data_IF_819136602221
#
_entry.id   IF_819136602221
#
_cell.length_a   1.000
_cell.length_b   1.000
_cell.length_c   1.000
_cell.angle_alpha   90.00
_cell.angle_beta   90.00
_cell.angle_gamma   90.00
#
_symmetry.space_group_name_H-M   'P 1'
#
loop_
_entity.id
_entity.type
_entity.pdbx_description
1 polymer ?
#
# COMPACT_ATOMS: atom_id res chain seq x y z
N UNK A 1 -38.28 44.45 1.03
CA UNK A 1 -37.59 43.81 1.70
C UNK A 1 -37.13 42.56 1.53
N UNK A 2 -38.07 41.66 1.43
CA UNK A 2 -38.10 40.38 0.96
C UNK A 2 -37.09 40.01 -0.19
N UNK A 3 -37.40 40.84 -1.50
CA UNK A 3 -36.17 40.24 -2.50
C UNK A 3 -34.55 40.50 -1.88
N UNK A 4 -34.18 41.51 -1.33
CA UNK A 4 -33.20 41.56 -0.86
C UNK A 4 -32.49 40.25 -0.28
N UNK A 5 -33.05 39.73 0.63
CA UNK A 5 -32.98 38.96 1.66
C UNK A 5 -33.08 37.42 0.99
N UNK A 6 -33.91 37.20 0.18
CA UNK A 6 -33.95 36.23 -0.91
C UNK A 6 -32.80 35.94 -1.68
N UNK A 7 -32.17 37.32 -2.62
CA UNK A 7 -30.96 37.33 -3.58
C UNK A 7 -29.59 37.13 -2.89
N UNK A 8 -29.87 37.41 -1.10
CA UNK A 8 -28.21 37.26 -0.35
C UNK A 8 -28.08 35.70 0.03
N UNK A 9 -29.62 34.93 0.24
CA UNK A 9 -29.45 33.83 1.05
C UNK A 9 -29.11 32.77 -0.53
N UNK A 10 -29.61 33.16 -1.96
CA UNK A 10 -29.29 32.73 -2.68
C UNK A 10 -27.70 32.56 -3.17
N UNK A 11 -27.20 33.38 -2.88
CA UNK A 11 -25.87 34.04 -3.15
C UNK A 11 -25.22 33.02 -2.00
N UNK A 12 -25.30 33.35 -0.97
CA UNK A 12 -25.13 32.33 0.55
C UNK A 12 -24.66 30.94 -0.12
N UNK A 13 -25.64 30.60 -0.40
CA UNK A 13 -26.26 28.61 -0.61
C UNK A 13 -25.10 28.70 -2.00
N UNK A 14 -25.14 29.32 -3.16
CA UNK A 14 -24.67 29.18 -4.12
C UNK A 14 -22.94 29.01 -3.39
N UNK A 15 -22.00 29.92 -2.95
CA UNK A 15 -21.37 30.22 -2.80
C UNK A 15 -20.59 28.54 -1.40
N UNK A 16 -21.87 28.35 -0.80
CA UNK A 16 -21.60 27.42 -0.28
C UNK A 16 -20.95 26.25 -1.06
N UNK A 17 -22.36 25.87 -1.54
CA UNK A 17 -22.07 25.01 -2.52
C UNK A 17 -21.00 24.81 -3.35
N UNK A 18 -20.06 25.72 -4.19
CA UNK A 18 -19.27 25.87 -4.75
C UNK A 18 -17.80 25.36 -3.86
N UNK A 19 -18.12 25.63 -2.41
CA UNK A 19 -17.01 25.82 -1.89
C UNK A 19 -16.70 23.87 -1.43
N UNK A 20 -18.16 23.17 -1.20
CA UNK A 20 -17.91 22.37 -0.59
C UNK A 20 -17.70 21.15 -2.04
N UNK A 21 -18.14 21.66 -3.29
CA UNK A 21 -17.50 21.18 -4.45
C UNK A 21 -16.45 20.99 -4.73
N UNK A 22 -15.93 21.91 -4.09
CA UNK A 22 -14.39 22.18 -4.57
C UNK A 22 -13.70 21.28 -3.53
N UNK A 23 -13.81 21.44 -1.92
CA UNK A 23 -12.85 20.59 -0.82
C UNK A 23 -13.47 19.39 -1.53
N UNK A 24 -14.75 18.53 -1.81
CA UNK A 24 -14.85 17.08 -1.95
C UNK A 24 -14.05 16.94 -2.95
N UNK A 25 -13.77 17.44 -4.39
CA UNK A 25 -13.26 16.86 -5.43
C UNK A 25 -12.04 17.13 -4.72
N UNK A 26 -11.07 17.79 -3.76
CA UNK A 26 -9.81 17.77 -3.52
C UNK A 26 -9.47 16.65 -2.59
N UNK A 27 -10.48 16.61 -1.82
CA UNK A 27 -10.69 15.21 -0.70
C UNK A 27 -10.57 13.63 -1.46
N UNK A 28 -11.27 13.82 -2.27
CA UNK A 28 -10.96 12.55 -3.21
C UNK A 28 -10.12 12.53 -3.97
N UNK A 29 -9.51 13.46 -4.29
CA UNK A 29 -8.27 13.57 -5.18
C UNK A 29 -6.61 12.83 -4.29
N UNK A 30 -7.10 13.57 -2.88
CA UNK A 30 -6.03 12.86 -1.94
C UNK A 30 -6.00 11.35 -1.82
N UNK A 31 -7.57 11.10 -1.59
CA UNK A 31 -7.53 9.54 -1.06
C UNK A 31 -7.03 8.69 -1.94
N UNK A 32 -7.56 9.02 -3.32
CA UNK A 32 -6.84 8.29 -4.61
C UNK A 32 -5.90 8.46 -4.69
N UNK A 33 -4.89 9.61 -4.56
CA UNK A 33 -3.76 9.50 -5.13
C UNK A 33 -2.38 8.79 -3.41
N UNK A 34 -3.33 8.67 -2.44
CA UNK A 34 -2.99 8.15 -1.09
C UNK A 34 -3.06 6.94 -1.56
N UNK A 35 -4.28 6.28 -1.69
CA UNK A 35 -4.57 4.85 -2.16
C UNK A 35 -3.46 3.88 -3.27
N UNK A 36 -3.66 5.39 -4.12
CA UNK A 36 -2.34 4.16 -5.06
C UNK A 36 -0.99 4.67 -5.16
N UNK A 37 -0.49 5.56 -4.03
CA UNK A 37 1.11 5.58 -3.88
C UNK A 37 1.20 4.60 -2.40
N UNK A 38 0.50 3.97 -1.96
CA UNK A 38 0.68 2.86 -1.03
C UNK A 38 0.90 1.42 -1.75
N UNK A 39 -0.32 1.03 -3.05
CA UNK A 39 0.08 0.21 -4.02
C UNK A 39 1.59 -0.05 -4.67
N UNK A 40 1.73 1.04 -5.00
CA UNK A 40 2.90 1.50 -5.72
C UNK A 40 4.11 0.92 -4.71
N UNK A 41 4.07 1.64 -4.03
CA UNK A 41 5.18 1.74 -2.47
C UNK A 41 5.35 0.01 -2.30
N UNK A 42 4.25 -0.27 -2.03
CA UNK A 42 4.12 -2.22 -1.80
C UNK A 42 4.46 -2.70 -2.80
N UNK A 43 4.14 -2.82 -4.07
CA UNK A 43 5.01 -3.41 -5.51
C UNK A 43 6.26 -2.98 -5.50
N UNK A 44 6.95 -1.72 -5.18
CA UNK A 44 8.43 -1.38 -5.13
C UNK A 44 8.68 -2.60 -4.50
N UNK A 45 8.50 -2.97 -3.00
CA UNK A 45 9.19 -3.57 -2.13
C UNK A 45 8.98 -4.87 -2.33
N UNK A 46 8.02 -5.71 -3.38
CA UNK A 46 7.91 -6.90 -3.96
C UNK A 46 8.77 -7.13 -4.42
N UNK A 47 8.73 -5.82 -5.77
CA UNK A 47 9.23 -6.55 -6.68
C UNK A 47 11.17 -6.81 -6.19
N UNK A 48 11.70 -6.06 -5.20
CA UNK A 48 12.83 -5.55 -4.61
C UNK A 48 13.62 -6.79 -3.95
N UNK A 49 12.24 -7.74 -3.28
CA UNK A 49 12.10 -9.09 -2.52
C UNK A 49 12.47 -10.07 -3.95
N UNK A 50 11.93 -10.07 -4.88
CA UNK A 50 11.84 -10.69 -6.08
C UNK A 50 13.40 -10.98 -6.84
N UNK A 51 13.82 -9.34 -7.25
CA UNK A 51 15.18 -9.18 -7.66
C UNK A 51 16.27 -9.51 -6.67
N UNK A 52 15.99 -9.58 -4.82
CA UNK A 52 17.11 -10.07 -4.50
C UNK A 52 16.85 -12.08 -4.27
N UNK A 53 16.17 -12.42 -5.22
CA UNK A 53 16.09 -14.24 -4.97
C UNK A 53 14.98 -14.11 -4.15
N UNK A 54 14.10 -13.84 -3.64
CA UNK A 54 12.70 -14.07 -2.54
C UNK A 54 13.47 -13.29 -0.80
N UNK A 55 15.02 -12.88 -1.04
CA UNK A 55 14.97 -12.31 0.64
C UNK A 55 15.14 -10.84 0.15
N UNK A 56 14.36 -10.14 1.44
CA UNK A 56 15.23 -8.87 1.69
C UNK A 56 16.25 -8.61 1.72
N UNK A 57 16.83 -7.51 0.35
CA UNK A 57 17.96 -7.06 0.09
C UNK A 57 18.56 -6.00 2.00
N UNK A 58 19.57 -7.10 2.52
CA UNK A 58 20.65 -6.47 3.69
C UNK A 58 21.81 -5.44 3.36
N UNK A 59 21.28 -4.51 3.60
CA UNK A 59 22.20 -3.28 3.44
C UNK A 59 23.28 -3.46 4.59
N UNK A 60 24.57 -4.03 4.28
CA UNK A 60 25.71 -3.44 4.76
C UNK A 60 25.92 -1.68 4.45
N UNK A 61 25.88 -1.80 5.93
CA UNK A 61 26.35 0.09 6.12
C UNK A 61 26.87 0.42 5.19
N UNK A 62 26.46 1.42 4.17
CA UNK A 62 27.15 2.53 4.16
C UNK A 62 27.17 3.62 4.81
N UNK A 63 28.08 4.24 5.67
CA UNK A 63 28.16 5.28 5.96
C UNK A 63 26.77 6.43 5.15
N UNK A 64 26.28 7.07 5.78
CA UNK A 64 25.33 8.67 5.13
C UNK A 64 26.73 9.50 4.86
N UNK A 65 27.50 8.90 3.03
CA UNK A 65 27.97 10.22 2.47
C UNK A 65 27.40 11.38 2.71
N UNK A 66 27.84 12.25 3.27
CA UNK A 66 27.41 13.52 3.66
C UNK A 66 27.15 14.62 2.36
N UNK A 67 25.49 14.81 2.37
CA UNK A 67 25.57 16.02 1.55
C UNK A 67 23.97 16.59 1.73
N UNK A 68 23.27 17.36 2.85
CA UNK A 68 22.39 18.75 2.06
C UNK A 68 21.67 17.90 0.72
N UNK A 69 20.72 17.29 1.07
CA UNK A 69 19.45 17.34 0.08
C UNK A 69 18.04 17.97 1.31
N UNK A 70 18.19 18.60 2.13
CA UNK A 70 16.88 19.01 3.06
C UNK A 70 15.28 18.71 2.09
N UNK A 71 15.07 18.96 1.32
CA UNK A 71 14.09 19.55 0.71
C UNK A 71 13.46 19.08 -0.41
N UNK A 72 14.06 18.06 -1.05
CA UNK A 72 13.66 17.57 -2.41
C UNK A 72 13.11 15.96 -2.88
N UNK A 73 13.99 14.92 -1.92
CA UNK A 73 13.31 13.30 -2.22
C UNK A 73 13.09 12.91 -0.65
N UNK A 74 11.35 13.32 -1.28
CA UNK A 74 10.50 12.46 -0.12
C UNK A 74 9.83 11.60 -1.00
N UNK A 75 10.82 11.06 -1.71
CA UNK A 75 10.51 10.01 -2.18
C UNK A 75 10.64 9.17 -0.79
N UNK A 76 9.76 8.93 -0.32
CA UNK A 76 9.88 7.68 1.02
C UNK A 76 10.81 6.42 0.56
N UNK A 77 12.16 6.75 0.49
CA UNK A 77 13.03 5.69 0.56
C UNK A 77 13.05 4.88 1.35
N UNK A 78 12.59 3.64 1.49
CA UNK A 78 12.56 2.37 1.67
C UNK A 78 13.63 1.62 1.65
N UNK A 79 15.13 2.64 1.36
CA UNK A 79 15.86 2.19 1.36
C UNK A 79 16.79 2.13 2.93
N UNK A 80 15.83 2.39 3.23
CA UNK A 80 17.32 2.85 4.86
C UNK A 80 17.39 0.72 5.74
N UNK A 81 17.97 0.89 6.45
CA UNK A 81 18.60 -0.07 6.63
C UNK A 81 17.73 -1.03 7.66
N UNK A 82 16.62 -0.01 8.31
CA UNK A 82 15.53 -0.72 9.26
C UNK A 82 14.16 -1.37 8.50
N UNK A 83 14.21 -0.51 7.14
CA UNK A 83 13.07 -1.75 6.34
C UNK A 83 13.45 -3.10 6.07
N UNK A 84 14.48 -3.43 6.01
CA UNK A 84 15.01 -4.95 6.25
C UNK A 84 14.23 -5.56 7.72
N UNK A 85 14.55 -4.70 8.53
CA UNK A 85 14.07 -5.39 9.88
C UNK A 85 12.64 -5.01 10.24
N UNK A 86 11.32 -4.28 9.72
CA UNK A 86 10.75 -4.16 9.66
C UNK A 86 9.51 -4.44 8.55
N UNK A 87 9.65 -4.80 7.35
CA UNK A 87 8.91 -5.55 6.32
C UNK A 87 9.06 -7.02 6.81
N UNK A 88 7.53 -7.15 6.87
CA UNK A 88 7.15 -8.36 7.30
C UNK A 88 6.81 -8.85 5.99
N UNK A 89 7.20 -10.42 5.55
CA UNK A 89 7.19 -10.83 3.99
C UNK A 89 7.46 -12.63 4.52
N UNK A 90 7.03 -12.61 4.05
CA UNK A 90 7.21 -14.48 3.22
C UNK A 90 7.44 -14.70 1.44
N UNK A 91 8.29 -15.41 1.29
CA UNK A 91 8.41 -15.88 -0.12
C UNK A 91 8.56 -17.37 -0.23
N UNK A 92 7.44 -18.32 -1.29
CA UNK A 92 8.08 -19.46 -1.56
C UNK A 92 8.42 -19.85 -3.22
N UNK A 93 9.55 -20.28 -3.31
CA UNK A 93 9.99 -20.42 -4.52
C UNK A 93 9.84 -21.82 -5.16
N UNK A 94 9.20 -22.02 -6.21
CA UNK A 94 8.34 -23.29 -7.17
C UNK A 94 9.38 -23.46 -8.06
N UNK A 95 9.86 -25.44 -8.28
CA UNK A 95 10.23 -25.56 -9.81
C UNK A 95 9.57 -25.79 -10.51
N UNK A 96 9.59 -25.73 -12.00
CA UNK A 96 8.93 -25.68 -12.86
C UNK A 96 7.56 -26.62 -13.04
N UNK A 97 8.12 -27.66 -12.01
CA UNK A 97 7.00 -29.08 -11.88
C UNK A 97 5.95 -28.48 -10.47
N UNK A 98 5.88 -26.85 -9.88
CA UNK A 98 5.41 -26.57 -8.61
C UNK A 98 6.09 -27.30 -7.16
N UNK A 99 6.95 -28.21 -7.09
CA UNK A 99 7.72 -28.31 -6.20
C UNK A 99 7.87 -27.48 -5.63
N UNK A 100 8.06 -27.14 -4.06
CA UNK A 100 8.87 -26.10 -3.12
C UNK A 100 10.20 -26.40 -3.11
N UNK A 101 11.02 -25.48 -3.86
CA UNK A 101 12.87 -25.51 -3.41
C UNK A 101 12.79 -24.40 -2.28
N UNK A 102 12.49 -23.52 -1.92
CA UNK A 102 13.00 -22.40 -0.97
C UNK A 102 11.27 -21.92 -0.39
N UNK A 103 11.61 -21.69 0.90
CA UNK A 103 11.09 -20.83 1.77
C UNK A 103 11.49 -20.15 2.76
N UNK A 104 11.20 -18.50 2.42
CA UNK A 104 11.86 -18.08 3.63
C UNK A 104 10.20 -16.85 4.26
N UNK A 105 10.06 -17.53 5.29
CA UNK A 105 9.36 -17.20 5.71
C UNK A 105 9.37 -16.64 7.56
N UNK A 106 10.69 -16.43 7.72
CA UNK A 106 11.61 -16.11 9.17
C UNK A 106 11.09 -14.52 9.63
N UNK A 107 10.85 -14.05 8.55
CA UNK A 107 10.02 -12.72 9.09
C UNK A 107 8.82 -12.24 9.16
N UNK A 108 7.97 -13.32 9.12
CA UNK A 108 6.61 -13.08 9.19
C UNK A 108 6.26 -13.88 10.35
N UNK A 109 5.29 -13.78 11.04
CA UNK A 109 5.18 -14.09 12.81
C UNK A 109 3.74 -14.81 12.40
N UNK A 110 2.80 -13.93 11.67
CA UNK A 110 1.33 -14.60 10.98
C UNK A 110 1.19 -15.85 10.18
N UNK A 111 2.48 -16.42 9.67
CA UNK A 111 2.70 -17.52 8.89
C UNK A 111 3.46 -18.40 8.87
N UNK A 112 3.39 -20.03 9.52
CA UNK A 112 4.27 -20.97 9.80
C UNK A 112 4.28 -21.01 8.39
N UNK A 113 5.47 -22.13 8.29
CA UNK A 113 5.74 -22.49 6.73
C UNK A 113 5.17 -23.11 6.05
N UNK A 114 4.91 -23.87 7.03
CA UNK A 114 2.98 -24.89 5.64
C UNK A 114 2.15 -24.39 5.64
N UNK A 115 2.20 -22.99 6.49
CA UNK A 115 0.53 -21.71 5.97
C UNK A 115 1.09 -21.14 4.90
N UNK A 116 2.35 -20.86 4.83
CA UNK A 116 3.12 -19.53 3.57
C UNK A 116 3.26 -20.71 2.43
N UNK A 117 3.26 -21.87 2.53
CA UNK A 117 3.51 -22.91 1.27
C UNK A 117 1.89 -23.24 0.85
N UNK A 118 0.84 -23.39 1.59
CA UNK A 118 -0.63 -23.44 1.53
C UNK A 118 -1.30 -22.39 0.64
N UNK A 119 -0.94 -20.99 1.45
CA UNK A 119 -0.62 -19.92 0.51
C UNK A 119 -0.71 -19.11 -0.80
N UNK A 120 0.81 -19.87 -0.72
CA UNK A 120 1.76 -19.53 -2.40
C UNK A 120 1.06 -20.45 -3.05
N UNK A 121 0.30 -21.87 -3.04
CA UNK A 121 -0.04 -22.77 -3.75
C UNK A 121 -1.47 -22.21 -4.32
N UNK A 122 -2.01 -21.49 -3.43
CA UNK A 122 -3.58 -20.82 -3.79
C UNK A 122 -3.29 -19.28 -4.68
N UNK A 123 -2.18 -18.63 -4.15
CA UNK A 123 -2.04 -17.86 -4.55
C UNK A 123 -1.89 -17.87 -6.61
N UNK A 124 -1.26 -19.07 -6.60
CA UNK A 124 -0.58 -19.82 -8.16
C UNK A 124 -2.22 -20.02 -8.74
N UNK A 125 -2.77 -20.88 -8.19
CA UNK A 125 -3.90 -21.48 -8.73
C UNK A 125 -5.15 -20.27 -9.29
N UNK A 126 -5.10 -18.71 -8.45
CA UNK A 126 -5.80 -17.64 -8.83
C UNK A 126 -5.11 -17.15 -10.08
N UNK A 127 -4.13 -17.75 -10.34
CA UNK A 127 -3.53 -17.06 -11.92
C UNK A 127 -3.57 -15.50 -11.72
N UNK A 128 -3.55 -14.82 -11.15
CA UNK A 128 -3.39 -13.73 -10.97
C UNK A 128 -1.81 -13.09 -10.54
N UNK A 129 -0.84 -12.65 -11.00
CA UNK A 129 0.20 -11.76 -10.89
C UNK A 129 0.76 -11.46 -9.95
N UNK A 130 -0.38 -10.61 -9.40
CA UNK A 130 -0.01 -9.87 -8.41
C UNK A 130 -1.78 -9.16 -7.85
N UNK A 131 -1.39 -8.33 -6.83
CA UNK A 131 -2.85 -8.34 -5.78
C UNK A 131 -2.85 -7.97 -4.35
N UNK A 132 -3.64 -7.86 -3.65
CA UNK A 132 -4.17 -8.19 -2.70
C UNK A 132 -5.24 -8.63 -1.98
N UNK A 133 -4.80 -9.26 -0.77
CA UNK A 133 -6.09 -10.28 0.07
C UNK A 133 -6.07 -9.69 1.49
N UNK A 134 -7.23 -10.36 2.04
CA UNK A 134 -7.79 -10.36 3.52
C UNK A 134 -7.98 -11.22 4.44
N UNK A 135 -6.74 -11.44 5.37
CA UNK A 135 -6.92 -13.06 6.15
C UNK A 135 -6.55 -12.27 7.68
N UNK A 136 -7.58 -13.42 8.20
CA UNK A 136 -7.09 -12.46 9.70
C UNK A 136 -7.67 -11.56 9.94
N UNK A 137 -8.54 -10.58 8.97
CA UNK A 137 -8.11 -8.96 9.71
C UNK A 137 -6.94 -7.98 9.38
N UNK A 138 -6.22 -8.77 8.71
CA UNK A 138 -4.72 -7.47 7.71
C UNK A 138 -4.82 -8.29 6.50
N UNK A 139 -4.17 -6.72 6.02
CA UNK A 139 -4.29 -7.16 4.60
C UNK A 139 -2.82 -7.29 4.17
N UNK A 140 -3.02 -8.23 3.03
CA UNK A 140 -1.93 -8.66 2.52
C UNK A 140 -1.73 -8.49 1.14
N UNK A 141 -0.43 -7.96 0.14
CA UNK A 141 -0.02 -7.79 -0.94
C UNK A 141 1.19 -8.89 -1.39
N UNK A 142 0.67 -9.42 -2.58
CA UNK A 142 1.45 -10.45 -3.00
C UNK A 142 1.69 -10.27 -4.72
N UNK A 143 2.81 -10.70 -5.22
CA UNK A 143 3.55 -11.00 -6.52
C UNK A 143 3.62 -12.28 -6.53
N UNK A 144 3.26 -12.50 -7.94
CA UNK A 144 4.33 -13.95 -8.88
C UNK A 144 4.69 -13.41 -9.99
N UNK A 145 6.08 -13.65 -9.57
CA UNK A 145 7.36 -13.80 -10.41
C UNK A 145 7.54 -14.74 -11.37
N UNK A 146 8.11 -15.04 -12.23
CA UNK A 146 8.51 -16.23 -13.09
C UNK A 146 10.03 -15.80 -13.65
N UNK A 147 11.07 -16.99 -13.38
CA UNK A 147 12.28 -16.68 -14.09
C UNK A 147 12.01 -17.00 -15.29
N UNK A 148 13.59 -16.90 -16.27
CA UNK A 148 13.48 -17.71 -17.98
C UNK A 148 13.47 -18.87 -17.42
N UNK A 149 14.11 -19.48 -16.42
CA UNK A 149 13.85 -21.15 -16.09
C UNK A 149 12.39 -21.89 -15.52
N UNK A 150 11.32 -20.82 -16.12
CA UNK A 150 10.17 -21.28 -15.12
C UNK A 150 9.77 -21.41 -14.17
N UNK A 151 11.00 -21.30 -13.01
CA UNK A 151 10.57 -21.14 -11.76
C UNK A 151 9.57 -20.07 -11.23
N UNK A 152 8.80 -20.59 -10.33
CA UNK A 152 7.82 -19.67 -10.29
C UNK A 152 7.82 -19.14 -8.48
N UNK A 153 8.20 -17.62 -8.27
CA UNK A 153 8.34 -17.36 -6.93
C UNK A 153 6.89 -16.20 -6.68
N UNK A 154 6.40 -16.63 -5.76
CA UNK A 154 5.66 -16.02 -4.27
C UNK A 154 5.99 -15.40 -3.54
N UNK A 155 5.92 -14.46 -3.57
CA UNK A 155 6.03 -12.87 -2.67
C UNK A 155 4.93 -12.31 -1.89
N UNK A 156 4.78 -12.55 -0.66
CA UNK A 156 3.23 -11.99 -0.24
C UNK A 156 4.04 -10.94 1.15
N UNK A 157 3.46 -9.47 1.05
CA UNK A 157 4.14 -8.53 2.19
C UNK A 157 2.69 -7.91 3.11
N UNK A 158 3.04 -7.86 4.43
CA UNK A 158 2.12 -7.50 5.28
C UNK A 158 1.72 -6.15 4.55
N UNK A 159 0.95 -5.82 4.36
CA UNK A 159 0.37 -4.37 3.72
C UNK A 159 -0.58 -3.92 5.07
N UNK A 160 -0.90 -4.43 6.28
CA UNK A 160 -1.76 -3.98 6.89
C UNK A 160 -1.64 -2.74 7.59
N UNK A 161 -0.82 -1.91 7.70
CA UNK A 161 0.25 -0.55 7.94
C UNK A 161 -0.37 0.34 7.26
N UNK A 162 -0.08 0.31 5.80
CA UNK A 162 -0.24 1.46 4.95
C UNK A 162 -1.87 1.49 4.68
N UNK A 163 -2.65 0.11 5.06
CA UNK A 163 -3.98 -0.34 4.57
C UNK A 163 -4.86 0.81 5.68
N UNK A 164 -4.06 0.50 6.98
CA UNK A 164 -4.65 1.38 7.93
C UNK A 164 -4.70 2.83 8.08
N UNK A 165 -3.45 3.21 7.38
CA UNK A 165 -3.32 4.34 7.27
C UNK A 165 -3.98 5.21 6.70
N UNK A 166 -4.50 4.78 5.14
CA UNK A 166 -5.40 5.02 4.15
C UNK A 166 -6.48 4.99 4.74
N UNK A 167 -7.50 3.90 5.53
CA UNK A 167 -8.73 4.02 5.92
C UNK A 167 -8.57 4.47 7.09
N UNK A 168 -7.98 4.91 8.22
CA UNK A 168 -7.98 6.07 8.79
C UNK A 168 -7.98 7.62 8.19
N UNK A 169 -7.71 7.97 7.04
CA UNK A 169 -7.40 8.90 6.69
C UNK A 169 -8.54 9.10 5.40
N UNK A 170 -9.34 7.73 5.15
CA UNK A 170 -10.51 8.08 4.56
C UNK A 170 -11.89 8.09 5.32
N UNK A 171 -11.40 7.81 6.79
CA UNK A 171 -12.72 7.74 7.67
C UNK A 171 -12.66 9.52 7.86
N UNK A 172 -11.22 9.80 8.38
CA UNK A 172 -11.46 11.52 8.54
C UNK A 172 -11.88 12.70 8.00
N UNK A 173 -11.82 11.86 6.24
CA UNK A 173 -12.00 13.07 4.98
C UNK A 173 -13.71 12.69 5.05
N UNK A 174 -14.20 11.35 5.70
CA UNK A 174 -15.78 11.27 5.44
C UNK A 174 -16.38 11.91 6.71
N UNK A 175 -15.63 12.19 7.63
CA UNK A 175 -16.18 12.63 8.91
C UNK A 175 -16.67 14.25 9.04
N UNK A 176 -15.31 14.86 8.47
CA UNK A 176 -15.41 16.35 7.53
C UNK A 176 -16.17 16.55 6.74
N UNK A 177 -16.00 15.98 5.88
CA UNK A 177 -17.19 16.36 4.89
C UNK A 177 -18.48 16.14 5.42
N UNK A 178 -19.04 15.14 6.64
CA UNK A 178 -20.43 15.44 7.05
C UNK A 178 -20.57 15.87 7.80
N UNK A 179 -19.92 16.54 8.66
CA UNK A 179 -19.54 17.98 9.29
C UNK A 179 -20.31 19.31 8.31
N UNK A 180 -19.38 19.37 7.22
CA UNK A 180 -19.47 20.35 6.42
C UNK A 180 -20.87 20.30 5.90
N UNK A 181 -21.34 19.17 5.74
CA UNK A 181 -22.83 19.49 4.88
C UNK A 181 -24.00 19.72 6.44
N UNK A 182 -23.29 19.24 7.73
CA UNK A 182 -24.46 19.56 8.44
C UNK A 182 -24.41 21.37 9.34
N UNK A 183 -22.97 21.95 8.56
CA UNK A 183 -23.33 23.48 9.12
C UNK A 183 -23.48 24.50 8.32
N UNK A 184 -23.43 23.97 7.06
CA UNK A 184 -24.46 24.65 5.93
C UNK A 184 -25.77 24.52 5.42
#
# INVERSE_FOLDING_TARGET
MDLIKRLRHRFIFLAAVSIFIIVSVALLSINWMSARSMQESCFKTMNRIADNGGVMPRREGHEPTGATTWFIDSEWNDDTPEAYYSTRYFSVIFSPGNKVMAIHAEQIAAYTESEAVSEAIRILQSRKEAGFYEKDGSDYGFLVRSDARQEKMVIVVDASREFMAVRSFMNFSFRFGLVCIVLF
#
